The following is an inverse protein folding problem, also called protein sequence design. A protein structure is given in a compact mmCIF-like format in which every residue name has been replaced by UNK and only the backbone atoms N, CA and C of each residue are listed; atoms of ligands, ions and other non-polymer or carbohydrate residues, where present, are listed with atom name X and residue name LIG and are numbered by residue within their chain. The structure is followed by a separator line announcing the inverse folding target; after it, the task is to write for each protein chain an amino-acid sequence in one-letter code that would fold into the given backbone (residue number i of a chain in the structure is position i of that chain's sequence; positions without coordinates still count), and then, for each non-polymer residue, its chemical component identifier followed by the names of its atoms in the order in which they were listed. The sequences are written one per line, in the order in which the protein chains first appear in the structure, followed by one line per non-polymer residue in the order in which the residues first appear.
data_IF_673328223299
#
_entry.id   IF_673328223299
#
_cell.length_a   1.000
_cell.length_b   1.000
_cell.length_c   1.000
_cell.angle_alpha   90.00
_cell.angle_beta   90.00
_cell.angle_gamma   90.00
#
_symmetry.space_group_name_H-M   'P 1'
#
loop_
_entity.id
_entity.type
_entity.pdbx_description
1 polymer ?
#
# COMPACT_ATOMS: atom_id res chain seq x y z
N UNK A 1 10.32 35.87 -10.84
CA UNK A 1 9.23 34.79 -10.96
C UNK A 1 8.24 34.74 -10.64
N UNK A 2 7.05 34.94 -10.88
CA UNK A 2 5.79 34.54 -10.66
C UNK A 2 5.35 33.45 -9.52
N UNK A 3 4.21 32.93 -8.72
CA UNK A 3 4.15 31.52 -8.62
C UNK A 3 3.69 30.70 -9.51
N UNK A 4 3.21 31.69 -10.36
CA UNK A 4 1.79 30.70 -11.85
C UNK A 4 3.28 30.26 -12.75
N UNK A 5 4.51 31.07 -12.89
CA UNK A 5 5.21 30.68 -13.72
C UNK A 5 6.12 29.64 -12.91
N UNK A 6 6.17 29.22 -11.97
CA UNK A 6 6.58 27.99 -11.09
C UNK A 6 6.25 26.81 -11.34
N UNK A 7 4.88 27.36 -11.20
CA UNK A 7 3.44 26.23 -11.32
C UNK A 7 3.73 25.37 -13.28
N UNK A 8 3.65 26.53 -13.90
CA UNK A 8 3.96 26.22 -15.51
C UNK A 8 4.86 25.38 -15.76
N UNK A 9 5.96 25.79 -15.07
CA UNK A 9 7.43 24.88 -15.13
C UNK A 9 6.91 22.95 -14.58
N UNK A 10 6.21 23.03 -13.77
CA UNK A 10 5.43 21.86 -13.17
C UNK A 10 4.86 20.83 -14.91
N UNK A 11 4.62 21.12 -15.41
CA UNK A 11 3.90 20.96 -16.81
C UNK A 11 4.81 20.76 -17.72
N UNK A 12 5.87 19.58 -17.17
CA UNK A 12 6.57 19.04 -18.70
C UNK A 12 5.72 18.13 -19.45
N UNK A 13 6.72 17.67 -20.54
CA UNK A 13 6.53 16.84 -21.83
C UNK A 13 6.31 15.47 -20.89
N UNK A 14 5.13 14.14 -20.80
CA UNK A 14 4.97 12.86 -20.89
C UNK A 14 4.26 12.03 -21.71
N UNK A 15 4.96 10.78 -22.03
CA UNK A 15 4.13 10.32 -23.59
C UNK A 15 2.61 10.52 -23.29
N UNK A 16 2.07 10.26 -24.19
CA UNK A 16 1.02 10.45 -24.62
C UNK A 16 0.24 8.80 -24.01
N UNK A 17 0.73 7.77 -24.35
CA UNK A 17 0.28 6.55 -22.98
C UNK A 17 0.29 6.60 -21.72
N UNK A 18 0.55 7.44 -21.24
CA UNK A 18 0.63 7.57 -19.85
C UNK A 18 -0.26 7.93 -19.23
N UNK A 19 -1.88 8.64 -20.16
CA UNK A 19 -3.27 8.40 -20.00
C UNK A 19 -3.90 7.27 -19.71
N UNK A 20 -3.26 5.85 -20.18
CA UNK A 20 -3.75 4.64 -20.32
C UNK A 20 -3.78 4.32 -18.73
N UNK A 21 -4.94 3.64 -18.46
CA UNK A 21 -4.90 3.16 -16.89
C UNK A 21 -3.67 2.47 -16.24
N UNK A 22 -3.27 1.26 -16.74
CA UNK A 22 -2.22 0.92 -16.46
C UNK A 22 -1.08 1.86 -15.87
N UNK A 23 -0.58 2.72 -17.03
CA UNK A 23 0.60 3.86 -16.83
C UNK A 23 0.29 4.89 -15.36
N UNK A 24 -1.13 5.02 -14.74
CA UNK A 24 -1.69 5.93 -13.83
C UNK A 24 -2.17 4.77 -12.27
N UNK A 25 -1.68 3.84 -12.58
CA UNK A 25 -1.60 3.31 -10.95
C UNK A 25 -1.09 3.47 -10.21
N UNK A 26 0.27 3.95 -10.26
CA UNK A 26 0.92 4.18 -8.89
C UNK A 26 -0.04 5.98 -8.24
N UNK A 27 0.30 6.60 -9.50
CA UNK A 27 -0.16 8.39 -9.64
C UNK A 27 -1.47 7.94 -8.35
N UNK A 28 -2.55 6.79 -8.76
CA UNK A 28 -3.68 6.55 -8.16
C UNK A 28 -3.46 5.97 -6.86
N UNK A 29 -3.13 4.98 -6.71
CA UNK A 29 -2.03 4.61 -5.40
C UNK A 29 -1.67 5.79 -4.43
N UNK A 30 -0.90 6.86 -4.76
CA UNK A 30 -0.34 7.85 -4.36
C UNK A 30 -1.83 9.02 -3.79
N UNK A 31 -2.69 9.08 -5.17
CA UNK A 31 -3.85 9.71 -4.90
C UNK A 31 -4.73 9.40 -3.74
N UNK A 32 -5.12 8.08 -3.69
CA UNK A 32 -5.96 6.81 -2.33
C UNK A 32 -5.00 7.54 -1.28
N UNK A 33 -4.05 7.36 -0.97
CA UNK A 33 -3.09 7.36 -0.09
C UNK A 33 -3.45 8.89 0.58
N UNK A 34 -3.87 10.22 0.17
CA UNK A 34 -4.60 10.99 0.85
C UNK A 34 -5.31 11.35 1.74
N UNK A 35 -6.79 10.15 1.03
CA UNK A 35 -7.40 10.33 2.13
C UNK A 35 -7.37 9.12 3.34
N UNK A 36 -6.64 8.63 3.11
CA UNK A 36 -5.84 7.57 4.21
C UNK A 36 -5.35 8.52 5.53
N UNK A 37 -4.51 8.97 4.88
CA UNK A 37 -4.10 10.02 6.08
C UNK A 37 -5.06 11.12 6.35
N UNK A 38 -5.98 11.67 5.87
CA UNK A 38 -7.02 12.59 6.36
C UNK A 38 -7.96 11.87 7.40
N UNK A 39 -8.47 10.40 7.12
CA UNK A 39 -9.12 9.41 7.99
C UNK A 39 -8.28 9.44 8.82
N UNK A 40 -7.15 9.20 8.72
CA UNK A 40 -5.92 8.64 9.85
C UNK A 40 -5.84 9.56 10.91
N UNK A 41 -5.67 10.74 10.36
CA UNK A 41 -5.75 12.16 11.55
C UNK A 41 -6.89 12.05 12.31
N UNK A 42 -7.99 12.23 11.36
CA UNK A 42 -9.50 12.33 12.14
C UNK A 42 -9.96 11.81 12.70
N UNK A 43 -9.78 9.78 12.79
CA UNK A 43 -9.88 9.16 13.77
C UNK A 43 -9.00 9.51 14.97
N UNK A 44 -7.61 9.81 14.32
CA UNK A 44 -6.69 10.16 15.72
C UNK A 44 -7.02 11.19 16.78
N UNK A 45 -8.10 12.11 16.09
CA UNK A 45 -8.11 13.06 16.37
C UNK A 45 -9.16 12.99 17.25
N UNK A 46 -10.62 11.71 16.64
CA UNK A 46 -11.85 12.13 17.61
C UNK A 46 -11.84 10.65 18.35
N UNK A 47 -10.82 9.81 18.49
CA UNK A 47 -10.94 8.22 18.51
C UNK A 47 -9.75 7.93 19.60
N UNK A 48 -9.94 7.42 20.62
CA UNK A 48 -9.41 6.62 21.46
C UNK A 48 -8.38 7.25 22.13
N UNK A 49 -8.73 7.67 23.58
CA UNK A 49 -7.56 8.23 24.63
C UNK A 49 -7.38 7.28 25.52
N UNK A 50 -6.32 5.80 25.86
CA UNK A 50 -6.07 5.61 27.20
C UNK A 50 -6.44 5.90 28.53
N UNK A 51 -6.81 7.21 28.50
CA UNK A 51 -6.55 7.56 29.92
C UNK A 51 -7.90 8.30 30.40
N UNK A 52 -8.82 8.57 29.06
CA UNK A 52 -9.84 9.75 29.48
C UNK A 52 -9.67 10.72 29.13
N UNK A 53 -10.93 11.67 28.54
CA UNK A 53 -11.18 12.76 27.67
C UNK A 53 -11.14 12.66 25.96
N UNK A 54 -11.48 11.37 25.44
CA UNK A 54 -12.62 11.62 23.96
C UNK A 54 -13.06 10.33 23.83
N UNK A 55 -14.01 9.91 22.37
CA UNK A 55 -14.90 8.74 22.65
C UNK A 55 -14.29 7.21 22.66
N UNK A 56 -15.13 6.66 23.69
CA UNK A 56 -14.62 5.35 23.39
C UNK A 56 -14.71 4.75 22.10
N UNK A 57 -14.23 3.36 22.09
CA UNK A 57 -14.05 2.89 20.95
C UNK A 57 -15.48 2.09 20.13
N UNK A 58 -16.17 2.02 21.61
CA UNK A 58 -17.67 2.10 21.40
C UNK A 58 -18.71 2.93 21.01
N UNK A 59 -18.36 4.35 21.89
CA UNK A 59 -19.24 5.56 21.32
C UNK A 59 -18.52 5.64 19.96
N UNK A 60 -17.23 5.18 19.22
CA UNK A 60 -16.84 5.32 17.63
C UNK A 60 -18.06 4.67 16.65
N UNK A 61 -18.05 3.62 17.37
CA UNK A 61 -18.84 2.28 16.67
C UNK A 61 -20.63 3.40 16.43
N UNK A 62 -21.27 3.83 17.36
CA UNK A 62 -22.39 4.25 17.31
C UNK A 62 -22.57 5.51 17.33
N UNK A 63 -21.36 6.82 16.41
CA UNK A 63 -21.52 7.69 15.64
C UNK A 63 -21.53 6.91 14.27
N UNK A 64 -22.85 7.58 13.84
CA UNK A 64 -22.74 6.77 12.34
C UNK A 64 -21.85 7.81 11.24
N UNK A 65 -21.29 8.79 11.61
CA UNK A 65 -19.93 9.61 10.48
C UNK A 65 -18.59 8.72 10.87
N UNK A 66 -18.70 8.30 12.29
CA UNK A 66 -17.19 7.78 12.78
C UNK A 66 -17.75 6.61 12.56
N UNK A 67 -17.73 5.73 12.11
CA UNK A 67 -18.27 4.43 11.83
C UNK A 67 -17.92 4.53 10.20
N UNK A 68 -18.87 5.43 9.37
CA UNK A 68 -18.39 5.45 7.73
C UNK A 68 -17.22 5.87 7.80
N UNK A 69 -16.43 6.81 8.10
CA UNK A 69 -14.90 6.88 7.84
C UNK A 69 -14.12 5.80 8.28
N UNK A 70 -13.87 5.24 9.41
CA UNK A 70 -13.62 3.54 9.62
C UNK A 70 -13.51 2.80 8.66
N UNK A 71 -14.84 2.58 7.96
CA UNK A 71 -15.06 1.90 7.01
C UNK A 71 -14.49 2.51 5.86
N UNK A 72 -14.42 3.71 5.21
CA UNK A 72 -13.86 3.73 4.00
C UNK A 72 -12.48 3.98 4.38
N UNK A 73 -11.66 4.53 5.81
CA UNK A 73 -10.22 4.12 5.98
C UNK A 73 -9.81 2.82 5.52
N UNK A 74 -10.62 1.81 5.92
CA UNK A 74 -9.98 0.16 5.67
C UNK A 74 -10.38 -0.17 4.51
N UNK A 75 -11.41 0.24 3.76
CA UNK A 75 -11.52 -0.11 2.38
C UNK A 75 -10.62 0.83 1.26
N UNK A 76 -10.07 1.91 1.85
CA UNK A 76 -9.22 2.32 0.79
C UNK A 76 -7.82 1.92 1.00
N UNK A 77 -7.48 1.32 2.23
CA UNK A 77 -6.68 0.54 2.78
C UNK A 77 -6.05 -0.57 1.82
N UNK A 78 -7.02 -1.25 1.77
CA UNK A 78 -7.71 -2.46 0.70
C UNK A 78 -6.97 -1.90 -0.57
N UNK A 79 -7.84 -1.08 -1.26
CA UNK A 79 -7.71 -0.28 -2.62
C UNK A 79 -6.08 -0.11 -2.69
N UNK A 80 -5.56 0.71 -1.77
CA UNK A 80 -4.02 1.22 -1.98
C UNK A 80 -3.11 0.12 -2.37
N UNK A 81 -3.35 -0.99 -1.13
CA UNK A 81 -2.72 -2.00 -1.29
C UNK A 81 -2.81 -3.03 -2.74
N UNK A 82 -3.97 -3.01 -3.32
CA UNK A 82 -4.33 -3.64 -4.91
C UNK A 82 -4.19 -2.53 -5.48
N UNK A 83 -3.83 -1.26 -5.59
CA UNK A 83 -3.23 -0.57 -6.79
C UNK A 83 -2.12 -0.53 -6.70
N UNK A 84 -0.65 -0.91 -5.53
CA UNK A 84 0.24 -0.83 -5.31
C UNK A 84 0.90 -2.52 -6.34
N UNK A 85 -0.04 -3.50 -6.22
CA UNK A 85 0.40 -4.53 -6.94
C UNK A 85 0.07 -4.65 -7.78
N UNK A 86 -0.77 -3.89 -8.62
CA UNK A 86 -1.36 -3.82 -9.57
C UNK A 86 -0.07 -3.08 -10.61
N UNK A 87 0.16 -1.75 -10.10
CA UNK A 87 1.33 -1.19 -10.29
C UNK A 87 2.40 -1.79 -10.17
N UNK A 88 3.02 -2.71 -9.74
CA UNK A 88 4.24 -2.90 -9.52
C UNK A 88 4.01 -4.38 -10.49
N UNK A 89 3.03 -5.24 -10.84
CA UNK A 89 2.90 -6.12 -12.08
C UNK A 89 3.23 -5.03 -13.35
N UNK A 90 2.37 -4.33 -13.53
CA UNK A 90 2.61 -3.25 -14.75
C UNK A 90 4.02 -3.46 -15.20
N UNK A 91 4.44 -2.64 -13.88
CA UNK A 91 6.24 -2.57 -14.11
C UNK A 91 6.91 -3.77 -14.06
N UNK A 92 6.95 -4.66 -13.70
CA UNK A 92 7.01 -6.00 -14.13
C UNK A 92 6.87 -6.57 -15.55
N UNK A 93 5.54 -5.99 -16.12
CA UNK A 93 5.47 -7.27 -17.46
C UNK A 93 6.23 -5.79 -18.54
N UNK A 94 6.18 -4.59 -18.23
CA UNK A 94 6.79 -3.62 -19.46
C UNK A 94 8.41 -3.46 -18.50
N UNK A 95 9.09 -4.10 -17.79
CA UNK A 95 10.78 -4.13 -17.27
C UNK A 95 10.75 -2.97 -17.03
N UNK A 96 9.71 -2.19 -16.65
CA UNK A 96 10.06 -0.21 -16.05
C UNK A 96 11.05 -0.23 -15.16
N UNK A 97 11.31 -1.73 -14.73
CA UNK A 97 13.14 -1.72 -13.96
C UNK A 97 14.75 -1.60 -14.70
N UNK A 98 14.28 -1.66 -15.65
CA UNK A 98 15.93 -1.44 -16.25
C UNK A 98 16.27 -0.13 -16.42
N UNK A 99 18.01 -0.28 -16.44
CA UNK A 99 18.67 0.58 -16.50
C UNK A 99 18.96 1.63 -15.35
N UNK A 100 19.03 2.91 -15.56
CA UNK A 100 18.58 4.04 -14.79
C UNK A 100 16.92 3.79 -13.43
N UNK A 101 16.32 3.10 -14.36
CA UNK A 101 14.85 2.93 -13.21
C UNK A 101 14.88 1.95 -12.37
N UNK A 102 16.01 0.95 -12.08
CA UNK A 102 16.36 0.22 -10.86
C UNK A 102 16.53 0.24 -9.98
N UNK A 103 16.54 1.96 -10.10
CA UNK A 103 16.22 2.96 -8.43
C UNK A 103 14.80 3.33 -7.86
N UNK A 104 14.32 3.43 -9.06
CA UNK A 104 12.73 3.67 -9.07
C UNK A 104 11.93 2.41 -8.30
N UNK A 105 12.35 0.87 -8.98
CA UNK A 105 12.04 -0.25 -8.63
C UNK A 105 12.40 -0.81 -7.01
N UNK A 106 13.92 -0.33 -6.53
CA UNK A 106 14.33 -0.32 -5.52
C UNK A 106 13.35 0.60 -4.51
N UNK A 107 13.11 1.60 -4.76
CA UNK A 107 12.27 2.40 -3.93
C UNK A 107 11.14 2.37 -3.72
N UNK A 108 10.16 1.87 -5.01
CA UNK A 108 9.03 0.96 -4.98
C UNK A 108 9.08 0.05 -4.50
N UNK A 109 9.53 -0.93 -4.16
CA UNK A 109 10.28 -2.25 -3.25
C UNK A 109 9.95 -1.83 -1.76
N UNK A 110 10.18 -0.90 -1.30
CA UNK A 110 10.42 -0.12 -0.17
C UNK A 110 9.16 0.78 0.29
N UNK A 111 8.19 1.19 -0.56
CA UNK A 111 7.22 1.69 -0.48
C UNK A 111 5.85 0.35 -0.25
N UNK A 112 6.39 -0.56 -1.27
CA UNK A 112 5.68 -1.56 -0.83
C UNK A 112 6.00 -2.14 0.62
N UNK A 113 6.88 -2.34 1.21
CA UNK A 113 7.35 -3.08 2.50
C UNK A 113 6.77 -1.90 3.68
N UNK A 114 6.40 -0.42 3.29
CA UNK A 114 6.24 0.28 4.14
C UNK A 114 4.64 0.23 4.09
N UNK A 115 3.68 0.13 2.99
CA UNK A 115 2.45 -0.13 3.32
C UNK A 115 1.96 -1.08 3.49
N UNK A 116 2.69 -2.37 3.54
CA UNK A 116 2.37 -3.50 4.43
C UNK A 116 2.34 -3.04 6.14
N UNK A 117 3.44 -2.80 6.17
CA UNK A 117 4.05 -2.24 7.85
C UNK A 117 2.97 -1.29 8.72
N UNK A 118 2.81 -0.33 7.18
CA UNK A 118 1.31 0.63 7.67
C UNK A 118 -0.42 -0.55 8.01
N UNK A 119 -0.54 -1.24 7.30
CA UNK A 119 -1.91 -1.99 6.86
C UNK A 119 -1.97 -2.69 8.54
N UNK A 120 0.07 -3.59 8.64
CA UNK A 120 -0.21 -4.11 10.11
C UNK A 120 -0.52 -3.16 11.29
N UNK A 121 0.16 -2.47 11.30
CA UNK A 121 0.07 -1.43 12.43
C UNK A 121 -1.36 -0.71 12.47
N UNK A 122 -2.22 -0.32 11.48
CA UNK A 122 -3.65 -0.68 11.25
C UNK A 122 -4.51 -1.43 12.06
N UNK A 123 -4.13 -2.33 11.53
CA UNK A 123 -4.60 -3.76 12.11
C UNK A 123 -4.44 -3.58 13.72
N UNK A 124 -3.23 -3.75 13.92
CA UNK A 124 -2.93 -3.81 15.27
C UNK A 124 -3.64 -2.65 16.68
N UNK A 125 -4.37 -1.68 15.57
CA UNK A 125 -4.64 -0.55 16.14
C UNK A 125 -6.08 -0.41 16.53
N UNK A 126 -6.67 -1.07 15.90
CA UNK A 126 -8.15 -1.99 15.67
C UNK A 126 -8.45 -2.62 17.33
N UNK A 127 -9.68 -2.10 17.50
CA UNK A 127 -10.39 -2.20 19.31
C UNK A 127 -11.13 -4.10 19.08
N UNK A 128 -10.98 -4.95 18.33
CA UNK A 128 -11.40 -6.14 17.73
C UNK A 128 -9.78 -7.27 18.57
N UNK A 129 -10.61 -8.63 18.81
CA UNK A 129 -9.62 -9.64 18.81
C UNK A 129 -8.42 -9.38 17.46
N UNK A 130 -8.61 -9.54 16.37
CA UNK A 130 -7.86 -9.19 15.36
C UNK A 130 -6.84 -8.26 16.10
N UNK A 131 -7.14 -6.87 16.09
CA UNK A 131 -6.43 -5.47 16.72
C UNK A 131 -5.08 -6.44 17.91
N UNK A 132 -6.07 -7.06 18.80
CA UNK A 132 -5.42 -7.66 20.05
C UNK A 132 -4.24 -8.52 19.38
N UNK A 133 -4.66 -9.41 19.03
CA UNK A 133 -3.36 -10.67 18.49
C UNK A 133 -2.27 -9.80 17.45
N UNK A 134 -3.05 -9.01 17.15
CA UNK A 134 -1.97 -7.82 15.84
C UNK A 134 -0.95 -7.69 16.75
N UNK A 135 -1.35 -6.45 18.25
CA UNK A 135 -0.48 -6.14 18.97
C UNK A 135 0.30 -6.91 19.78
N UNK A 136 -0.07 -7.72 20.09
CA UNK A 136 0.23 -8.44 21.09
C UNK A 136 1.85 -9.35 20.51
N UNK A 137 1.81 -9.74 18.96
CA UNK A 137 2.90 -10.14 18.17
C UNK A 137 3.84 -9.01 17.87
N UNK A 138 3.08 -7.89 17.91
CA UNK A 138 4.59 -7.36 17.41
C UNK A 138 5.05 -6.60 18.60
N UNK A 139 4.49 -6.72 19.96
CA UNK A 139 5.21 -6.10 21.27
C UNK A 139 6.27 -7.31 21.76
N UNK A 140 6.16 -8.75 21.25
CA UNK A 140 7.08 -9.73 21.59
C UNK A 140 8.36 -9.08 20.66
N UNK A 141 8.58 -8.29 19.29
CA UNK A 141 9.58 -8.47 18.79
C UNK A 141 10.17 -7.06 19.22
N UNK A 142 9.14 -6.07 19.20
CA UNK A 142 9.49 -4.26 20.01
C UNK A 142 8.53 -4.49 21.29
N UNK A 143 9.00 -4.18 22.12
CA UNK A 143 8.21 -3.64 23.28
C UNK A 143 7.73 -2.14 23.45
N UNK A 144 6.79 -1.96 23.32
CA UNK A 144 6.34 -0.72 23.03
C UNK A 144 4.59 -0.71 23.38
N UNK A 145 4.88 0.62 24.10
CA UNK A 145 3.21 0.32 24.75
C UNK A 145 2.22 1.47 23.41
N UNK A 146 0.82 1.15 23.97
CA UNK A 146 0.17 1.20 22.85
C UNK A 146 0.34 3.03 22.30
N UNK A 147 0.16 4.00 23.66
CA UNK A 147 0.91 5.24 22.87
C UNK A 147 1.57 5.79 22.17
N UNK A 148 2.52 5.39 21.87
CA UNK A 148 3.64 5.26 21.29
C UNK A 148 3.55 4.00 20.07
N UNK A 149 3.03 3.11 20.25
CA UNK A 149 2.78 2.40 18.30
C UNK A 149 1.65 2.94 18.19
N UNK A 150 0.58 3.57 18.87
CA UNK A 150 -0.25 4.82 17.91
C UNK A 150 0.71 5.80 16.87
N UNK A 151 1.62 6.59 17.97
CA UNK A 151 2.19 7.68 17.68
C UNK A 151 3.13 6.99 16.28
N UNK A 152 3.61 6.06 16.27
CA UNK A 152 4.46 5.26 15.26
C UNK A 152 3.64 5.39 14.08
N UNK A 153 1.84 4.83 14.41
CA UNK A 153 0.94 4.34 13.03
C UNK A 153 0.84 6.24 12.47
N UNK A 154 0.45 6.92 13.16
CA UNK A 154 -0.66 8.31 12.77
C UNK A 154 0.18 9.35 12.39
N UNK A 155 1.62 9.35 12.88
CA UNK A 155 2.97 10.02 12.87
C UNK A 155 3.79 9.75 11.94
N UNK A 156 4.78 8.90 12.79
CA UNK A 156 5.99 8.46 12.16
C UNK A 156 6.08 7.55 10.52
N UNK A 157 5.05 6.54 10.29
CA UNK A 157 4.88 6.01 9.25
C UNK A 157 4.53 7.19 8.28
N UNK A 158 3.32 7.81 8.17
CA UNK A 158 2.84 8.71 7.53
C UNK A 158 3.98 9.84 6.67
N UNK A 159 4.89 10.23 7.68
CA UNK A 159 5.59 11.27 6.83
C UNK A 159 6.87 10.66 6.73
N UNK A 160 7.42 9.04 7.12
CA UNK A 160 7.96 8.19 6.40
C UNK A 160 8.35 8.18 5.20
N UNK A 161 6.49 7.54 4.40
CA UNK A 161 6.30 7.18 3.55
C UNK A 161 6.45 7.65 2.40
N UNK A 162 5.54 9.20 3.07
CA UNK A 162 5.27 10.68 2.21
C UNK A 162 7.33 11.08 1.61
N UNK A 163 7.82 11.07 2.52
CA UNK A 163 8.65 11.14 2.18
C UNK A 163 9.45 10.35 1.22
N UNK A 164 9.66 8.82 0.97
CA UNK A 164 9.50 8.04 0.18
C UNK A 164 8.94 8.12 -0.94
N UNK A 165 7.52 8.58 -1.42
CA UNK A 165 6.56 8.12 -2.29
C UNK A 165 7.63 9.76 -2.66
N UNK A 166 8.18 11.06 -2.49
CA UNK A 166 8.20 11.70 -2.44
C UNK A 166 9.46 11.69 -3.51
N UNK A 167 10.30 10.95 -2.66
CA UNK A 167 11.79 10.91 -3.43
C UNK A 167 11.39 9.49 -4.62
N UNK A 168 10.40 8.69 -4.53
CA UNK A 168 10.46 8.17 -6.06
C UNK A 168 9.44 8.41 -7.16
N UNK A 169 9.10 9.82 -6.64
CA UNK A 169 8.15 10.46 -7.77
C UNK A 169 9.16 11.32 -8.51
N UNK A 170 10.16 12.16 -7.88
CA UNK A 170 11.38 12.49 -8.35
C UNK A 170 12.16 11.65 -9.07
N UNK A 171 12.54 10.57 -8.68
CA UNK A 171 13.20 9.37 -9.28
C UNK A 171 11.99 9.42 -11.02
N UNK A 172 11.30 8.97 -10.95
CA UNK A 172 10.31 9.25 -11.62
C UNK A 172 9.94 10.45 -12.60
N UNK A 173 10.62 11.74 -12.18
CA UNK A 173 10.52 12.88 -13.18
C UNK A 173 11.84 12.77 -13.55
N UNK A 174 13.29 12.15 -12.85
CA UNK A 174 14.30 11.82 -13.38
C UNK A 174 14.34 11.15 -14.65
N UNK A 175 14.23 9.88 -14.55
CA UNK A 175 14.06 8.73 -15.43
C UNK A 175 13.10 8.28 -16.48
N UNK A 176 12.19 9.59 -15.93
CA UNK A 176 11.20 9.57 -17.04
C UNK A 176 10.65 8.28 -17.08
N UNK A 177 8.51 8.34 -17.88
CA UNK A 177 7.69 7.25 -17.65
C UNK A 177 8.21 6.52 -18.45
N UNK A 178 8.45 4.73 -18.77
CA UNK A 178 8.96 4.29 -19.40
C UNK A 178 7.80 4.01 -20.86
N UNK A 179 8.35 2.98 -21.96
CA UNK A 179 8.11 3.17 -23.08
C UNK A 179 6.82 2.21 -22.76
N UNK A 180 5.67 1.96 -23.94
CA UNK A 180 4.91 0.63 -24.08
C UNK A 180 4.99 -0.36 -23.79
N UNK A 181 5.94 -1.05 -24.36
CA UNK A 181 6.97 -2.47 -24.61
C UNK A 181 8.31 -2.32 -24.38
N UNK A 182 8.64 -3.53 -23.98
CA UNK A 182 10.26 -3.52 -24.20
C UNK A 182 10.63 -3.26 -25.79
N UNK A 183 11.81 -2.38 -25.79
CA UNK A 183 12.36 -2.14 -27.60
C UNK A 183 11.47 -0.70 -27.89
N UNK A 184 10.16 -0.60 -27.82
CA UNK A 184 10.03 0.98 -28.28
C UNK A 184 10.81 1.53 -27.74
N UNK A 185 11.63 2.67 -28.66
CA UNK A 185 12.76 4.01 -28.14
C UNK A 185 11.66 5.04 -27.86
N UNK A 186 12.55 5.58 -26.10
CA UNK A 186 12.17 6.24 -25.59
C UNK A 186 11.77 7.24 -26.11
N UNK A 187 10.88 8.40 -25.94
CA UNK A 187 10.70 9.73 -25.79
C UNK A 187 10.10 9.76 -27.28
N UNK A 188 10.13 8.66 -28.10
CA UNK A 188 9.85 9.04 -29.49
C UNK A 188 7.75 8.57 -29.79
N UNK A 189 6.90 9.32 -30.06
CA UNK A 189 5.85 9.50 -30.43
C UNK A 189 4.88 10.51 -29.76
N UNK A 190 3.67 10.31 -29.84
CA UNK A 190 2.93 11.32 -28.92
C UNK A 190 3.01 11.87 -27.89
N UNK A 191 3.25 13.10 -27.69
CA UNK A 191 3.96 13.78 -26.21
C UNK A 191 1.94 14.40 -25.96
N UNK A 192 2.18 14.07 -24.24
CA UNK A 192 0.86 14.94 -23.45
C UNK A 192 1.96 15.92 -22.68
N UNK A 193 1.04 16.10 -21.39
CA UNK A 193 1.40 16.72 -20.38
C UNK A 193 1.34 16.65 -19.47
N UNK A 194 1.97 16.56 -18.35
CA UNK A 194 2.29 16.24 -16.91
C UNK A 194 0.20 16.42 -16.14
N UNK A 195 0.26 17.98 -16.45
CA UNK A 195 -0.86 17.86 -15.93
C UNK A 195 -2.02 17.67 -16.11
N UNK A 196 -1.89 16.96 -17.82
CA UNK A 196 -3.12 16.55 -18.52
C UNK A 196 -3.15 15.05 -18.15
N UNK A 197 -1.85 14.47 -17.53
CA UNK A 197 -1.75 12.74 -16.74
C UNK A 197 -2.35 13.04 -15.17
N UNK A 198 -1.95 14.56 -14.60
CA UNK A 198 -3.12 14.54 -13.02
C UNK A 198 -4.02 14.65 -13.44
N UNK A 199 -5.02 15.47 -14.03
CA UNK A 199 -6.45 15.39 -14.14
C UNK A 199 -7.12 13.75 -14.50
N UNK A 200 -6.55 12.94 -15.43
CA UNK A 200 -7.00 11.53 -14.97
C UNK A 200 -6.88 11.25 -13.91
N UNK A 201 -5.78 10.92 -13.67
CA UNK A 201 -5.31 10.95 -12.08
C UNK A 201 -6.26 10.88 -11.01
N UNK A 202 -6.43 12.66 -11.01
CA UNK A 202 -7.65 12.72 -10.22
C UNK A 202 -9.30 12.10 -10.56
N UNK A 203 -8.97 12.06 -11.67
CA UNK A 203 -10.60 11.96 -11.95
C UNK A 203 -10.62 10.34 -11.74
N UNK A 204 -10.24 9.70 -11.98
CA UNK A 204 -10.21 7.90 -11.72
C UNK A 204 -10.35 8.18 -10.67
N UNK A 205 -9.19 8.06 -9.56
CA UNK A 205 -8.90 8.47 -8.36
C UNK A 205 -10.30 8.89 -7.24
N UNK A 206 -10.68 9.96 -8.03
CA UNK A 206 -12.20 10.29 -7.42
C UNK A 206 -13.46 9.12 -7.52
N UNK A 207 -13.24 8.20 -9.01
CA UNK A 207 -13.89 7.18 -9.22
C UNK A 207 -14.41 6.14 -7.86
N UNK A 208 -12.59 5.53 -7.97
CA UNK A 208 -11.96 4.62 -7.02
C UNK A 208 -13.13 5.18 -5.61
N UNK A 209 -12.45 6.90 -5.05
CA UNK A 209 -13.46 6.91 -3.90
C UNK A 209 -14.92 7.05 -4.11
N UNK A 210 -15.74 7.26 -4.67
CA UNK A 210 -16.64 7.29 -4.99
C UNK A 210 -17.13 5.73 -4.59
N UNK A 211 -16.58 4.80 -5.42
CA UNK A 211 -17.12 3.79 -5.01
C UNK A 211 -16.92 2.69 -3.84
N UNK A 212 -15.59 3.34 -2.97
CA UNK A 212 -15.43 2.92 -1.76
C UNK A 212 -16.37 4.00 -0.51
N UNK A 213 -17.00 4.68 -0.91
CA UNK A 213 -18.09 5.35 -0.25
C UNK A 213 -19.63 4.90 -0.50
N UNK A 214 -19.28 4.49 -1.41
CA UNK A 214 -20.74 3.43 -2.05
C UNK A 214 -20.85 2.32 -0.97
N UNK A 215 -19.32 1.37 -1.40
CA UNK A 215 -19.06 0.22 -0.47
C UNK A 215 -19.89 0.57 0.91
N UNK A 216 -19.24 1.63 2.20
CA UNK A 216 -19.32 2.13 3.32
C UNK A 216 -20.54 1.45 3.49
N UNK A 217 -21.81 1.84 2.85
CA UNK A 217 -23.03 1.78 3.33
C UNK A 217 -23.40 0.44 3.35
N UNK A 218 -23.23 -0.73 2.61
CA UNK A 218 -23.18 -2.14 2.60
C UNK A 218 -22.15 -3.07 3.61
N UNK A 219 -20.87 -2.31 3.78
CA UNK A 219 -19.65 -2.71 4.37
C UNK A 219 -19.37 -2.01 5.56
N UNK A 220 -19.26 -2.12 6.92
CA UNK A 220 -18.77 -1.97 7.92
C UNK A 220 -17.98 -2.68 8.51
N UNK A 221 -17.02 -2.98 8.67
CA UNK A 221 -16.17 -4.03 9.63
C UNK A 221 -16.63 -4.06 11.08
N UNK A 222 -16.87 -5.24 11.55
CA UNK A 222 -17.18 -5.13 13.14
C UNK A 222 -16.46 -4.45 14.12
N UNK A 223 -16.90 -3.84 15.08
CA UNK A 223 -16.27 -2.76 15.62
C UNK A 223 -16.08 -4.23 17.25
N UNK A 224 -16.98 -4.60 17.64
CA UNK A 224 -17.05 -5.19 18.87
C UNK A 224 -17.29 -6.68 18.48
N UNK A 225 -15.79 -7.45 18.22
CA UNK A 225 -16.05 -9.27 17.85
C UNK A 225 -16.09 -9.88 19.10
N UNK A 226 -16.97 -9.87 20.40
CA UNK A 226 -16.69 -10.83 21.13
C UNK A 226 -16.32 -10.09 22.47
N UNK A 227 -16.00 -10.12 23.60
CA UNK A 227 -15.16 -9.84 24.87
C UNK A 227 -13.51 -10.35 23.79
N UNK A 228 -13.07 -9.21 24.16
CA UNK A 228 -11.27 -9.81 23.67
C UNK A 228 -11.25 -10.96 24.97
N UNK A 229 -10.50 -12.54 24.20
CA UNK A 229 -10.16 -13.29 25.32
C UNK A 229 -8.59 -13.32 24.75
N UNK A 230 -7.75 -13.17 26.29
CA UNK A 230 -6.29 -12.50 26.72
C UNK A 230 -5.79 -14.18 26.30
N UNK A 231 -4.63 -14.38 25.42
CA UNK A 231 -3.97 -15.72 25.30
C UNK A 231 -4.52 -16.56 24.11
N UNK A 232 -5.93 -16.53 24.01
CA UNK A 232 -6.65 -17.40 22.58
C UNK A 232 -6.16 -16.35 21.54
N UNK A 233 -5.60 -17.08 20.09
CA UNK A 233 -5.44 -16.92 18.53
C UNK A 233 -6.07 -18.08 18.17
N UNK A 234 -7.23 -17.57 17.89
CA UNK A 234 -8.41 -17.79 16.28
C UNK A 234 -8.73 -16.95 15.63
N UNK A 235 -8.31 -15.43 15.38
CA UNK A 235 -8.32 -14.77 14.10
C UNK A 235 -7.61 -15.16 13.17
N UNK A 236 -7.59 -15.25 11.88
CA UNK A 236 -6.95 -15.19 10.84
C UNK A 236 -6.14 -14.07 10.59
N UNK A 237 -4.72 -13.82 10.23
CA UNK A 237 -5.04 -12.19 9.53
C UNK A 237 -5.65 -12.22 8.57
N UNK A 238 -5.36 -10.25 8.13
CA UNK A 238 -6.27 -10.45 7.30
C UNK A 238 -5.06 -10.79 5.79
N UNK A 239 -6.44 -10.44 4.02
CA UNK A 239 -5.50 -11.02 3.16
C UNK A 239 -4.36 -10.73 3.37
N UNK A 240 -3.47 -9.26 2.64
CA UNK A 240 -2.13 -9.37 2.57
C UNK A 240 -1.07 -9.85 3.55
N UNK A 241 -1.68 -10.82 4.63
CA UNK A 241 -0.71 -11.48 5.58
C UNK A 241 -1.28 -12.95 5.80
N UNK A 242 -2.06 -13.47 5.16
CA UNK A 242 -2.40 -14.88 5.25
C UNK A 242 -2.03 -15.97 4.61
N UNK A 243 -0.52 -15.40 4.14
CA UNK A 243 0.32 -16.31 3.38
C UNK A 243 1.47 -16.80 4.95
N UNK A 244 1.21 -15.53 5.57
CA UNK A 244 2.12 -15.68 7.12
C UNK A 244 1.43 -16.95 8.03
N UNK A 245 0.09 -17.60 8.16
CA UNK A 245 -0.68 -18.06 8.51
C UNK A 245 -0.13 -19.50 8.97
N UNK A 246 0.56 -19.96 7.71
CA UNK A 246 0.69 -21.66 8.08
C UNK A 246 2.40 -21.78 7.95
N UNK A 247 3.24 -20.38 8.72
CA UNK A 247 4.38 -20.71 8.69
C UNK A 247 4.63 -20.49 10.08
N UNK A 248 5.75 -21.43 10.33
CA UNK A 248 6.67 -21.49 11.93
C UNK A 248 7.31 -20.29 12.49
N UNK A 249 7.72 -20.11 13.20
CA UNK A 249 8.43 -19.28 14.38
C UNK A 249 9.22 -18.29 13.11
N UNK A 250 10.13 -19.52 12.72
CA UNK A 250 11.69 -18.81 11.84
C UNK A 250 11.13 -18.01 10.59
N UNK A 251 9.94 -18.88 9.78
CA UNK A 251 9.71 -18.71 8.79
C UNK A 251 9.20 -17.23 8.45
N UNK A 252 8.20 -16.99 9.13
CA UNK A 252 7.35 -15.73 9.66
C UNK A 252 8.70 -14.38 9.62
N UNK A 253 9.87 -14.33 10.02
CA UNK A 253 11.09 -13.65 9.32
C UNK A 253 11.39 -13.97 8.35
N UNK A 254 11.82 -14.85 8.38
CA UNK A 254 12.82 -15.67 6.88
C UNK A 254 12.09 -15.66 5.42
N UNK A 255 11.16 -15.65 5.21
CA UNK A 255 9.81 -16.04 4.29
C UNK A 255 9.98 -14.19 4.01
N UNK A 256 9.34 -13.80 4.62
CA UNK A 256 9.11 -12.08 4.01
C UNK A 256 10.64 -11.32 3.41
N UNK A 257 11.51 -11.89 4.36
CA UNK A 257 12.90 -10.95 4.24
C UNK A 257 13.51 -11.62 3.07
N UNK A 258 13.51 -12.93 2.59
CA UNK A 258 14.11 -13.14 1.50
C UNK A 258 13.06 -13.25 0.40
N UNK A 259 11.48 -12.78 0.56
CA UNK A 259 10.47 -12.48 -0.74
C UNK A 259 11.19 -10.62 -0.75
N UNK A 260 11.63 -9.67 0.35
CA UNK A 260 12.12 -8.19 -0.06
C UNK A 260 13.96 -8.32 -0.53
N UNK A 261 14.34 -9.25 -0.27
CA UNK A 261 15.92 -9.67 -1.11
C UNK A 261 15.64 -9.58 -2.40
N UNK A 262 15.10 -11.08 -2.54
CA UNK A 262 14.66 -11.36 -3.89
C UNK A 262 14.02 -10.33 -5.18
N UNK A 263 13.16 -9.30 -4.37
CA UNK A 263 12.65 -8.27 -5.35
C UNK A 263 13.66 -7.22 -5.42
N UNK A 264 14.23 -6.93 -4.60
CA UNK A 264 15.79 -5.64 -4.37
C UNK A 264 16.39 -6.31 -5.62
N UNK A 265 16.95 -7.70 -5.92
CA UNK A 265 18.02 -8.01 -6.89
C UNK A 265 17.04 -8.44 -8.11
N UNK A 266 15.72 -8.39 -8.60
CA UNK A 266 15.03 -8.46 -9.63
C UNK A 266 15.33 -7.92 -10.73
N UNK A 267 16.64 -6.07 -10.61
CA UNK A 267 17.06 -5.63 -11.84
C UNK A 267 18.25 -6.04 -12.33
N UNK A 268 18.87 -6.92 -11.17
CA UNK A 268 20.53 -7.50 -11.93
C UNK A 268 20.40 -8.46 -13.07
N UNK A 269 18.74 -9.01 -13.65
CA UNK A 269 18.85 -10.59 -13.96
C UNK A 269 18.19 -9.59 -15.46
N UNK A 270 17.44 -8.85 -15.40
CA UNK A 270 17.09 -7.75 -16.47
C UNK A 270 17.49 -8.62 -18.21
N UNK A 271 17.07 -8.77 -18.88
CA UNK A 271 17.24 -9.07 -20.37
C UNK A 271 16.60 -8.81 -21.41
N UNK A 272 16.85 -7.42 -21.97
CA UNK A 272 15.56 -6.61 -23.06
C UNK A 272 15.63 -7.57 -24.26
N UNK A 273 16.65 -8.71 -24.52
CA UNK A 273 16.42 -9.36 -25.65
C UNK A 273 15.48 -10.43 -25.81
N UNK A 274 15.13 -10.76 -24.76
CA UNK A 274 14.17 -11.85 -24.94
C UNK A 274 12.14 -11.50 -24.74
N UNK A 275 11.38 -12.52 -25.09
CA UNK A 275 10.16 -11.62 -25.02
C UNK A 275 9.78 -11.59 -23.27
N UNK A 276 10.07 -13.09 -22.74
CA UNK A 276 10.25 -13.40 -21.11
C UNK A 276 11.59 -13.55 -20.82
N UNK A 277 12.02 -12.95 -19.49
CA UNK A 277 13.35 -13.25 -18.99
C UNK A 277 12.77 -13.56 -17.79
N UNK A 278 14.44 -13.64 -17.12
CA UNK A 278 14.33 -14.22 -15.54
C UNK A 278 13.80 -13.65 -14.95
N UNK A 279 14.38 -12.13 -14.39
CA UNK A 279 13.92 -11.22 -13.75
C UNK A 279 11.81 -11.25 -13.81
N UNK A 280 11.41 -11.51 -14.53
CA UNK A 280 10.17 -11.71 -14.50
C UNK A 280 9.56 -13.05 -13.67
N UNK A 281 10.05 -13.99 -14.59
CA UNK A 281 10.34 -15.06 -13.57
C UNK A 281 10.43 -15.34 -12.10
N UNK A 282 11.08 -14.29 -11.53
CA UNK A 282 11.41 -13.95 -10.00
C UNK A 282 10.09 -13.84 -9.74
N UNK A 283 9.88 -12.37 -9.99
CA UNK A 283 8.57 -11.67 -9.83
C UNK A 283 7.62 -12.57 -9.44
N UNK A 284 6.96 -13.38 -10.77
CA UNK A 284 5.67 -14.52 -11.07
C UNK A 284 5.68 -15.48 -10.20
N UNK A 285 6.77 -15.93 -9.71
CA UNK A 285 7.25 -17.08 -8.92
C UNK A 285 7.33 -16.69 -7.47
N UNK A 286 7.54 -15.16 -6.98
CA UNK A 286 7.45 -14.78 -5.85
C UNK A 286 5.65 -14.39 -5.43
N UNK A 287 4.83 -14.00 -6.24
CA UNK A 287 3.42 -13.35 -6.60
C UNK A 287 2.71 -15.28 -6.37
N UNK A 288 2.96 -16.07 -6.90
CA UNK A 288 2.59 -17.43 -6.96
C UNK A 288 2.96 -18.16 -5.53
N UNK A 289 3.86 -17.91 -5.40
CA UNK A 289 4.23 -18.20 -3.54
C UNK A 289 3.35 -17.87 -2.51
N UNK A 290 3.39 -16.57 -3.19
CA UNK A 290 2.53 -15.93 -1.90
C UNK A 290 1.50 -15.89 -1.74
N UNK A 291 0.85 -15.64 -3.07
CA UNK A 291 -0.96 -16.93 -3.16
C UNK A 291 -0.99 -17.58 -3.29
N UNK A 292 -0.24 -18.81 -3.06
CA UNK A 292 -0.58 -20.34 -3.03
C UNK A 292 -0.79 -20.42 -1.04
N UNK A 293 0.53 -19.56 -0.48
CA UNK A 293 0.56 -19.56 0.41
C UNK A 293 -0.61 -19.24 1.36
N UNK A 294 -1.03 -18.25 0.89
CA UNK A 294 -2.63 -17.16 1.30
C UNK A 294 -3.43 -18.29 1.56
N UNK A 295 -3.72 -18.85 -0.25
CA UNK A 295 -4.83 -19.72 -0.25
C UNK A 295 -4.89 -20.93 0.29
N UNK A 296 -3.67 -21.85 1.01
CA UNK A 296 -3.12 -22.51 1.94
C UNK A 296 -3.52 -21.70 3.43
N UNK A 297 -3.19 -20.93 3.67
CA UNK A 297 -3.70 -20.79 5.10
C UNK A 297 -5.07 -20.27 5.27
N UNK A 298 -5.74 -19.27 4.16
CA UNK A 298 -7.32 -19.64 4.22
C UNK A 298 -8.18 -20.75 4.52
N UNK A 299 -7.66 -21.99 3.98
CA UNK A 299 -8.52 -23.44 4.29
C UNK A 299 -8.08 -24.36 5.22
N UNK A 300 -6.72 -24.20 6.11
CA UNK A 300 -6.04 -24.63 7.30
C UNK A 300 -6.57 -24.36 8.38
N UNK A 301 -7.30 -24.96 8.99
CA UNK A 301 -7.30 -24.64 10.73
C UNK A 301 -6.46 -25.28 11.41
N UNK A 302 -5.79 -24.46 12.53
CA UNK A 302 -5.08 -25.04 13.20
C UNK A 302 -6.33 -25.21 15.06
N UNK A 303 -6.04 -26.55 15.49
CA UNK A 303 -7.09 -26.92 16.38
C UNK A 303 -6.82 -26.81 17.96
#
# INVERSE_FOLDING_TARGET
MSLLDKLKQLDYPVPEHSMRAGYMLGGLAGFIFIPLVVSGLVMAYYGYVPSAAHRTAAEMAETASLSGIRAAHSLAADAFLILIFLHMTRVVLTRSYSGARSKNWRSGVVILVLSALFFYTGTALRVDQAGYEAYSHFEQFVPVNKVWFRGFHVIALPLLLMGIIGVHAILVKINKISPLAPGHEEGVGPQSTFFKHMRYVMAYGLIIIGVIHVATAYYTPPLIAAPIVEGVEWTKPSWPFLFLYPLDTWALVAVPVSAVIAMLIIPLFVNSSKKWDFSQGIFFLLVALWAGLALYGAFIHYA
#
